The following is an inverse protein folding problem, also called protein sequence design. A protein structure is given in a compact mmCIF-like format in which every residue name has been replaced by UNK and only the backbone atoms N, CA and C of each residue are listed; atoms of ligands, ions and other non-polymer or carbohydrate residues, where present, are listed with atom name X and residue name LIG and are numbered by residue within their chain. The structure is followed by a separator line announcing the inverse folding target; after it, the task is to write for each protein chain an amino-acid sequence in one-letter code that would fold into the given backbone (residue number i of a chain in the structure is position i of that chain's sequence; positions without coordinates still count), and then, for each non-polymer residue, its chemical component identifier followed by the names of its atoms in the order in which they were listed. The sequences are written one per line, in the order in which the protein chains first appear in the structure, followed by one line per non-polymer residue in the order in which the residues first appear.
data_IF_773200043279
#
_entry.id   IF_773200043279
#
_cell.length_a   1.000
_cell.length_b   1.000
_cell.length_c   1.000
_cell.angle_alpha   90.00
_cell.angle_beta   90.00
_cell.angle_gamma   90.00
#
_symmetry.space_group_name_H-M   'P 1'
#
loop_
_entity.id
_entity.type
_entity.pdbx_description
1 polymer ?
#
# COMPACT_ATOMS: atom_id res chain seq x y z
N UNK A 1 20.29 -2.68 11.03
CA UNK A 1 19.11 -2.89 10.68
C UNK A 1 18.23 -2.81 11.53
N UNK A 2 17.58 -3.81 12.10
CA UNK A 2 16.86 -3.70 12.97
C UNK A 2 16.87 -2.87 13.88
N UNK A 3 17.70 -2.83 14.73
CA UNK A 3 17.88 -1.35 15.49
C UNK A 3 17.94 0.10 15.15
N UNK A 4 18.86 0.34 13.34
CA UNK A 4 18.66 1.53 13.47
C UNK A 4 17.55 2.03 12.81
N UNK A 5 16.41 0.76 12.09
CA UNK A 5 15.11 0.93 11.71
C UNK A 5 14.26 1.58 12.77
N UNK A 6 14.82 1.43 13.80
CA UNK A 6 14.23 1.55 15.67
C UNK A 6 14.42 2.55 16.35
N UNK A 7 15.41 3.24 15.63
CA UNK A 7 16.23 4.48 15.97
C UNK A 7 15.00 4.87 16.72
N UNK A 8 14.71 6.21 17.82
CA UNK A 8 13.69 7.15 18.00
C UNK A 8 14.31 8.18 17.54
N UNK A 9 15.17 8.79 17.22
CA UNK A 9 15.49 9.96 16.78
C UNK A 9 15.55 10.16 15.39
N UNK A 10 14.61 10.62 14.82
CA UNK A 10 14.29 10.17 12.95
C UNK A 10 15.52 10.58 12.34
N UNK A 11 16.33 11.89 12.53
CA UNK A 11 17.66 12.03 12.01
C UNK A 11 18.61 11.15 12.26
N UNK A 12 18.27 10.27 13.51
CA UNK A 12 19.92 9.07 13.25
C UNK A 12 18.95 7.99 12.75
N UNK A 13 17.94 7.89 12.43
CA UNK A 13 17.08 6.94 12.06
C UNK A 13 17.39 6.14 9.96
N UNK A 14 17.49 5.07 10.10
CA UNK A 14 18.46 4.63 8.98
C UNK A 14 17.36 4.87 7.48
N UNK A 15 17.97 5.08 6.58
CA UNK A 15 17.21 5.96 5.73
C UNK A 15 16.53 7.51 5.82
N UNK A 16 17.14 7.82 6.97
CA UNK A 16 16.82 9.09 6.84
C UNK A 16 18.08 10.08 6.14
N UNK A 17 17.71 11.23 5.61
CA UNK A 17 18.50 12.13 4.71
C UNK A 17 19.57 12.51 5.89
N UNK A 18 19.19 12.77 6.57
CA UNK A 18 20.42 12.68 8.01
C UNK A 18 21.39 11.76 8.88
N UNK A 19 21.13 10.20 8.59
CA UNK A 19 21.58 9.26 8.65
C UNK A 19 22.71 8.96 8.84
N UNK A 20 23.31 8.43 9.55
CA UNK A 20 25.17 8.42 9.07
C UNK A 20 25.16 7.05 8.49
N UNK A 21 24.28 6.21 8.78
CA UNK A 21 24.14 5.04 8.26
C UNK A 21 23.88 5.02 7.15
N UNK A 22 23.54 6.19 6.21
CA UNK A 22 23.07 6.18 5.05
C UNK A 22 21.58 5.55 4.38
N UNK A 23 22.03 5.60 3.28
CA UNK A 23 19.70 4.80 2.66
C UNK A 23 19.96 3.30 2.95
N UNK A 24 18.41 2.94 3.33
CA UNK A 24 18.10 1.45 3.63
C UNK A 24 18.86 0.76 2.38
N UNK A 25 18.35 0.95 1.36
CA UNK A 25 19.01 0.33 0.00
C UNK A 25 20.76 0.41 0.13
N UNK A 26 21.17 0.66 0.93
CA UNK A 26 23.15 0.05 0.68
C UNK A 26 23.15 -0.45 2.13
N UNK A 27 22.35 -0.70 2.86
CA UNK A 27 22.62 -1.87 3.96
C UNK A 27 22.52 -3.27 3.77
N UNK A 28 23.97 -3.87 4.51
CA UNK A 28 24.72 -4.88 4.22
C UNK A 28 23.02 -5.92 4.29
N UNK A 29 21.82 -5.85 4.90
CA UNK A 29 21.18 -6.73 4.79
C UNK A 29 20.47 -7.25 3.50
N UNK A 30 20.80 -6.35 2.74
CA UNK A 30 20.18 -6.38 1.35
C UNK A 30 21.15 -6.22 0.26
N UNK A 31 22.47 -6.97 0.55
CA UNK A 31 23.10 -7.32 -0.06
C UNK A 31 22.60 -8.43 -1.17
N UNK A 32 22.96 -8.12 -2.38
CA UNK A 32 23.04 -8.75 -3.65
C UNK A 32 21.66 -8.84 -4.34
N UNK A 33 20.77 -7.78 -3.51
CA UNK A 33 19.34 -7.23 -4.29
C UNK A 33 19.48 -6.20 -5.24
N UNK A 34 19.27 -6.46 -6.32
CA UNK A 34 19.47 -5.61 -7.90
C UNK A 34 18.09 -5.16 -7.85
N UNK A 35 18.15 -3.71 -6.81
CA UNK A 35 16.90 -2.89 -6.91
C UNK A 35 16.31 -2.45 -8.35
N UNK A 36 17.33 -2.40 -9.27
CA UNK A 36 16.27 -1.81 -10.64
C UNK A 36 15.61 -2.95 -11.07
N UNK A 37 15.86 -4.45 -10.69
CA UNK A 37 15.28 -5.91 -11.03
C UNK A 37 13.98 -5.72 -10.04
N UNK A 38 13.89 -5.31 -8.88
CA UNK A 38 12.90 -5.45 -7.96
C UNK A 38 11.67 -4.38 -8.31
N UNK A 39 12.40 -3.45 -8.78
CA UNK A 39 11.28 -2.25 -9.75
C UNK A 39 10.67 -2.37 -10.82
N UNK A 40 11.38 -3.01 -11.80
CA UNK A 40 11.08 -3.94 -12.84
C UNK A 40 10.30 -5.15 -12.43
N UNK A 41 10.21 -5.84 -11.52
CA UNK A 41 9.07 -7.07 -11.24
C UNK A 41 9.84 -8.53 -11.48
N UNK A 42 11.16 -8.28 -11.62
CA UNK A 42 12.09 -9.23 -12.50
C UNK A 42 12.54 -10.43 -11.56
N UNK A 43 12.41 -9.94 -10.39
CA UNK A 43 13.16 -10.76 -9.25
C UNK A 43 11.80 -11.58 -8.88
N UNK A 44 11.96 -12.91 -8.77
CA UNK A 44 11.03 -14.02 -8.87
C UNK A 44 10.78 -13.56 -6.32
N UNK A 45 9.16 -13.22 -6.27
CA UNK A 45 8.69 -13.41 -5.15
C UNK A 45 9.51 -14.81 -4.11
N UNK A 46 9.61 -14.86 -3.16
CA UNK A 46 10.05 -15.91 -2.26
C UNK A 46 8.69 -16.97 -1.90
N UNK A 47 7.60 -16.17 -1.98
CA UNK A 47 5.61 -16.73 -1.75
C UNK A 47 5.11 -16.62 -3.06
N UNK A 48 4.61 -17.21 -3.63
CA UNK A 48 3.86 -16.86 -4.40
C UNK A 48 2.60 -17.42 -3.95
N UNK A 49 1.21 -16.29 -3.78
CA UNK A 49 0.60 -16.73 -2.98
C UNK A 49 -0.93 -17.75 -4.08
N UNK A 50 -1.43 -18.75 -3.23
CA UNK A 50 -2.19 -19.76 -4.21
C UNK A 50 -3.44 -18.52 -4.39
N UNK A 51 -3.90 -18.73 -6.14
CA UNK A 51 -5.25 -18.09 -6.74
C UNK A 51 -5.43 -19.38 -7.64
N UNK A 52 -6.85 -19.97 -7.50
CA UNK A 52 -7.23 -20.95 -8.24
C UNK A 52 -8.21 -20.21 -9.59
N UNK A 53 -8.85 -19.20 -9.46
CA UNK A 53 -9.09 -18.25 -10.35
C UNK A 53 -9.44 -16.65 -10.52
N UNK A 54 -9.84 -16.03 -11.33
CA UNK A 54 -9.58 -14.59 -11.39
C UNK A 54 -10.46 -13.71 -10.47
N UNK A 55 -11.36 -14.61 -9.91
CA UNK A 55 -12.15 -14.15 -8.59
C UNK A 55 -11.71 -14.53 -7.06
N UNK A 56 -10.76 -15.40 -7.23
CA UNK A 56 -10.94 -15.68 -5.89
C UNK A 56 -10.74 -15.16 -4.50
N UNK A 57 -11.22 -15.68 -3.98
CA UNK A 57 -11.63 -14.82 -2.40
C UNK A 57 -10.71 -15.74 -1.17
N UNK A 58 -9.55 -16.33 -1.31
CA UNK A 58 -8.96 -17.22 -0.60
C UNK A 58 -8.40 -16.34 0.70
N UNK A 59 -7.80 -15.25 0.08
CA UNK A 59 -7.24 -14.60 0.58
C UNK A 59 -7.24 -13.55 1.16
N UNK A 60 -8.85 -13.49 1.49
CA UNK A 60 -9.20 -12.61 2.00
C UNK A 60 -10.46 -13.27 3.48
N UNK A 61 -10.15 -12.74 4.49
CA UNK A 61 -10.93 -12.65 6.00
C UNK A 61 -12.73 -13.56 5.69
N UNK A 62 -13.17 -14.52 6.04
CA UNK A 62 -14.03 -14.98 5.39
C UNK A 62 -15.68 -13.99 6.17
N UNK A 63 -15.14 -13.39 7.43
CA UNK A 63 -15.92 -12.29 7.91
C UNK A 63 -16.77 -10.98 6.94
N UNK A 64 -15.77 -10.66 5.87
CA UNK A 64 -15.89 -9.94 4.84
C UNK A 64 -16.71 -10.71 3.42
N UNK A 65 -16.42 -11.89 2.74
CA UNK A 65 -16.79 -12.65 1.72
C UNK A 65 -17.85 -13.33 1.86
N UNK A 66 -18.24 -13.14 3.20
CA UNK A 66 -19.79 -13.74 3.87
C UNK A 66 -20.81 -12.83 4.04
N UNK A 67 -19.96 -12.04 3.92
CA UNK A 67 -21.14 -10.24 4.27
C UNK A 67 -21.52 -9.73 2.87
N UNK A 68 -23.16 -10.19 3.02
CA UNK A 68 -23.81 -9.15 1.48
C UNK A 68 -22.74 -7.76 1.15
N UNK A 69 -22.90 -8.23 0.26
CA UNK A 69 -21.60 -7.00 -0.65
C UNK A 69 -23.42 -5.97 -0.91
N UNK A 70 -23.13 -5.16 0.20
CA UNK A 70 -24.74 -4.04 -0.19
C UNK A 70 -23.85 -3.02 0.49
N UNK A 71 -23.81 -1.81 -0.20
CA UNK A 71 -24.15 -0.49 0.56
C UNK A 71 -25.17 -0.35 1.74
N UNK A 72 -24.20 0.48 3.41
CA UNK A 72 -25.35 0.73 4.04
C UNK A 72 -26.54 1.68 4.26
N UNK A 73 -27.12 1.93 4.48
CA UNK A 73 -28.34 2.89 4.68
C UNK A 73 -27.78 3.72 4.42
N UNK A 74 -28.30 4.90 4.04
CA UNK A 74 -28.11 6.32 4.14
C UNK A 74 -28.97 7.39 4.87
N UNK A 75 -28.86 8.02 5.92
CA UNK A 75 -30.10 8.50 6.92
C UNK A 75 -30.02 9.97 6.37
N UNK A 76 -30.96 10.71 5.40
CA UNK A 76 -31.45 11.71 4.36
C UNK A 76 -30.83 13.05 5.62
N UNK A 77 -30.60 12.73 6.13
CA UNK A 77 -30.38 13.90 7.51
C UNK A 77 -28.47 14.35 7.36
N UNK A 78 -28.38 13.19 7.09
CA UNK A 78 -26.83 13.60 6.54
C UNK A 78 -26.07 13.81 5.48
N UNK A 79 -27.32 13.69 4.62
CA UNK A 79 -26.81 13.90 2.95
C UNK A 79 -26.88 15.47 3.31
N UNK A 80 -27.98 16.31 3.50
CA UNK A 80 -28.46 17.23 3.71
C UNK A 80 -27.39 17.95 4.63
N UNK A 81 -26.88 17.65 5.58
CA UNK A 81 -25.98 18.10 6.21
C UNK A 81 -23.99 18.38 5.90
N UNK A 82 -23.99 17.75 4.66
CA UNK A 82 -23.12 17.45 4.02
C UNK A 82 -22.60 18.86 3.23
N UNK A 83 -21.93 19.20 3.38
CA UNK A 83 -21.02 20.82 2.13
C UNK A 83 -20.54 19.91 1.10
N UNK A 84 -20.89 20.01 -0.04
CA UNK A 84 -20.60 19.52 -1.31
C UNK A 84 -19.15 20.09 -1.66
N UNK A 85 -18.94 21.28 -1.50
CA UNK A 85 -17.68 22.14 -2.05
C UNK A 85 -16.73 21.41 -1.12
N UNK A 86 -16.40 20.72 -0.21
CA UNK A 86 -15.66 19.81 0.35
C UNK A 86 -14.90 18.22 -0.48
N UNK A 87 -15.93 18.04 -1.37
CA UNK A 87 -15.67 16.92 -2.49
C UNK A 87 -15.45 17.82 -3.77
N UNK A 88 -15.09 19.27 -3.63
CA UNK A 88 -14.79 19.81 -5.24
C UNK A 88 -13.48 19.27 -5.33
N UNK A 89 -13.52 18.82 -7.05
CA UNK A 89 -11.76 18.10 -7.33
C UNK A 89 -11.89 16.32 -7.00
N UNK A 90 -12.45 16.10 -6.66
CA UNK A 90 -12.66 14.48 -6.23
C UNK A 90 -12.62 13.24 -7.15
N UNK A 91 -13.42 14.04 -8.38
CA UNK A 91 -13.36 13.13 -9.41
C UNK A 91 -12.23 13.47 -10.48
N UNK A 92 -11.56 11.54 -10.43
CA UNK A 92 -10.66 11.64 -11.30
C UNK A 92 -10.65 10.34 -12.06
N UNK A 93 -10.05 10.12 -12.58
CA UNK A 93 -9.85 9.33 -14.34
C UNK A 93 -8.35 8.96 -14.49
N UNK A 94 -8.45 7.78 -14.36
CA UNK A 94 -6.67 7.55 -14.83
C UNK A 94 -6.36 7.78 -16.30
N UNK A 95 -6.09 8.67 -17.01
CA UNK A 95 -6.03 9.21 -18.17
C UNK A 95 -4.97 7.98 -19.20
N UNK A 96 -4.35 7.28 -18.50
CA UNK A 96 -3.73 6.60 -19.51
C UNK A 96 -4.32 4.88 -19.25
N UNK A 97 -5.52 4.80 -18.42
CA UNK A 97 -6.31 3.34 -18.57
C UNK A 97 -7.59 4.11 -19.09
N UNK A 98 -7.78 5.18 -19.98
CA UNK A 98 -8.81 5.22 -20.73
C UNK A 98 -9.22 4.73 -21.85
N UNK A 99 -10.16 3.62 -22.10
CA UNK A 99 -10.14 2.80 -23.51
C UNK A 99 -10.13 3.68 -24.53
#
# INVERSE_FOLDING_TARGET
MFFQLLERSPEKRLGSAQCEHGDITNHRFFNGINWSEVDSLKIKPPFIPKIEFPTDTQNFDSEFTETEANFTPIDESILVNIDNELFKGFSYTNPQLTD
#
